data_IF_577737874434
#
_entry.id   IF_577737874434
#
_cell.length_a   1.000
_cell.length_b   1.000
_cell.length_c   1.000
_cell.angle_alpha   90.00
_cell.angle_beta   90.00
_cell.angle_gamma   90.00
#
_symmetry.space_group_name_H-M   'P 1'
#
loop_
_entity.id
_entity.type
_entity.pdbx_description
1 polymer ?
#
# COMPACT_ATOMS: atom_id res chain seq x y z
N UNK A 1 10.84 9.40 9.35
CA UNK A 1 10.05 8.70 9.93
C UNK A 1 8.50 10.66 10.16
N UNK A 2 9.09 11.39 10.46
CA UNK A 2 8.20 12.49 11.03
C UNK A 2 7.86 13.16 9.70
N UNK A 3 8.85 13.57 8.86
CA UNK A 3 8.36 13.80 7.28
C UNK A 3 7.43 13.18 6.75
N UNK A 4 7.05 12.38 6.75
CA UNK A 4 5.90 11.14 6.20
C UNK A 4 4.80 11.75 6.74
N UNK A 5 4.53 11.03 8.40
CA UNK A 5 3.30 11.24 9.01
C UNK A 5 3.05 12.06 10.15
N UNK A 6 4.01 12.73 10.42
CA UNK A 6 4.14 13.87 11.70
C UNK A 6 4.88 13.49 12.88
N UNK A 7 5.03 13.77 13.73
CA UNK A 7 5.75 13.26 15.01
C UNK A 7 5.33 11.81 16.03
N UNK A 8 6.02 11.46 16.36
CA UNK A 8 5.55 10.24 17.12
C UNK A 8 4.63 10.16 17.75
N UNK A 9 4.59 10.79 18.57
CA UNK A 9 3.33 11.13 19.98
C UNK A 9 2.17 12.03 19.63
N UNK A 10 2.04 12.31 18.64
CA UNK A 10 1.30 13.97 18.57
C UNK A 10 0.06 13.45 17.30
N UNK A 11 -0.65 14.32 17.79
CA UNK A 11 -2.17 14.33 16.84
C UNK A 11 -1.24 15.41 15.52
N UNK A 12 -0.21 15.40 14.97
CA UNK A 12 0.15 16.48 14.36
C UNK A 12 0.25 15.51 12.57
N UNK A 13 -0.28 16.10 11.36
CA UNK A 13 -0.25 15.45 10.25
C UNK A 13 1.30 16.04 9.65
N UNK A 14 1.51 15.25 8.51
CA UNK A 14 2.44 15.85 7.89
C UNK A 14 2.42 15.40 6.51
N UNK A 15 3.45 15.18 5.51
CA UNK A 15 3.16 14.71 4.09
C UNK A 15 1.91 14.26 3.79
N UNK A 16 1.69 13.01 4.25
CA UNK A 16 0.97 11.43 3.52
C UNK A 16 -0.89 11.98 4.12
N UNK A 17 -1.19 13.23 5.51
CA UNK A 17 -2.01 13.54 5.64
C UNK A 17 -2.66 14.97 4.98
N UNK A 18 -1.25 15.73 5.00
CA UNK A 18 -1.50 17.27 4.49
C UNK A 18 -0.51 18.11 3.02
N UNK A 19 0.26 17.30 3.37
CA UNK A 19 1.03 17.58 1.86
C UNK A 19 2.40 18.27 2.38
N UNK A 20 2.80 18.41 4.00
CA UNK A 20 3.33 19.25 4.88
C UNK A 20 4.93 18.65 4.62
N UNK A 21 6.08 19.52 4.91
CA UNK A 21 7.35 18.89 5.16
C UNK A 21 8.20 18.31 4.02
N UNK A 22 7.83 19.03 2.67
CA UNK A 22 8.43 18.30 1.91
C UNK A 22 9.89 18.68 1.59
N UNK A 23 10.46 19.46 2.10
CA UNK A 23 11.81 19.54 2.13
C UNK A 23 12.61 18.77 3.08
N UNK A 24 12.08 18.34 4.27
CA UNK A 24 12.71 17.45 5.03
C UNK A 24 12.20 15.77 4.09
N UNK A 25 11.36 15.91 3.26
CA UNK A 25 11.23 14.40 2.53
C UNK A 25 11.95 14.09 1.83
N UNK A 26 12.80 14.88 0.76
CA UNK A 26 13.50 15.06 -0.23
C UNK A 26 14.67 14.60 0.02
N UNK A 27 15.15 15.21 0.85
CA UNK A 27 16.43 14.66 2.35
C UNK A 27 16.67 13.05 2.55
N UNK A 28 15.14 12.93 3.19
CA UNK A 28 15.02 11.34 3.12
C UNK A 28 14.98 10.64 2.35
N UNK A 29 13.83 11.00 1.29
CA UNK A 29 13.95 9.97 -0.21
C UNK A 29 15.47 9.77 -0.61
N UNK A 30 16.57 10.80 -0.83
CA UNK A 30 17.84 10.64 -1.18
C UNK A 30 18.61 9.76 -0.06
N UNK A 31 17.94 9.25 0.81
CA UNK A 31 18.79 8.35 1.95
C UNK A 31 19.47 9.31 2.74
N UNK A 32 19.32 10.41 3.26
CA UNK A 32 19.91 11.40 4.17
C UNK A 32 21.47 11.63 3.66
N UNK A 33 21.85 11.31 1.54
CA UNK A 33 22.67 11.33 1.01
C UNK A 33 22.71 12.71 0.35
N UNK A 34 21.78 13.72 0.59
CA UNK A 34 21.80 14.70 -0.04
C UNK A 34 23.22 15.65 0.56
N UNK A 35 23.86 16.35 -0.23
CA UNK A 35 24.67 17.46 -0.02
C UNK A 35 24.31 18.66 0.86
N UNK A 36 23.34 19.04 0.72
CA UNK A 36 22.79 20.15 1.25
C UNK A 36 22.24 20.24 2.82
N UNK A 37 21.74 19.07 3.58
CA UNK A 37 21.03 18.63 4.42
C UNK A 37 21.60 16.93 5.08
N UNK A 38 21.85 16.62 4.48
CA UNK A 38 22.04 14.97 4.46
C UNK A 38 23.23 14.76 5.29
N UNK A 39 23.02 13.92 6.29
CA UNK A 39 24.65 13.26 7.09
C UNK A 39 24.99 12.44 6.53
N UNK A 40 24.55 11.38 5.78
CA UNK A 40 24.96 10.24 5.51
C UNK A 40 26.05 10.55 4.03
N UNK A 41 26.77 9.97 3.91
CA UNK A 41 27.77 9.89 3.09
C UNK A 41 27.15 8.91 1.54
N UNK A 42 26.87 7.84 1.70
CA UNK A 42 25.72 6.90 0.97
C UNK A 42 24.55 6.61 1.35
N UNK A 43 23.57 6.07 0.55
CA UNK A 43 22.03 6.22 1.35
C UNK A 43 21.90 5.00 1.87
N UNK A 44 22.86 3.79 1.66
CA UNK A 44 23.05 2.40 2.72
C UNK A 44 22.87 2.89 3.85
N UNK A 45 23.79 4.01 4.64
CA UNK A 45 23.53 4.38 6.09
C UNK A 45 22.63 4.83 6.58
N UNK A 46 21.76 4.75 5.92
CA UNK A 46 19.86 5.73 6.08
C UNK A 46 19.24 4.36 6.02
N UNK A 47 18.59 4.19 7.55
CA UNK A 47 17.00 3.48 7.05
C UNK A 47 16.11 4.19 7.04
N UNK A 48 15.14 4.18 5.94
CA UNK A 48 13.78 4.72 6.01
C UNK A 48 12.48 4.16 6.34
N UNK A 49 11.98 4.82 7.17
CA UNK A 49 10.90 3.84 7.62
C UNK A 49 9.38 4.82 7.97
N UNK A 50 8.25 4.44 8.30
CA UNK A 50 7.56 5.46 8.65
C UNK A 50 7.14 5.18 10.28
N UNK A 51 7.06 4.17 10.97
CA UNK A 51 6.58 3.64 12.07
C UNK A 51 7.68 2.15 12.61
N UNK A 52 7.77 1.96 13.57
CA UNK A 52 8.84 0.91 14.34
C UNK A 52 7.89 0.63 15.30
N UNK A 53 8.92 -0.33 16.30
CA UNK A 53 8.13 -0.80 17.57
C UNK A 53 7.65 0.02 18.47
N UNK A 54 8.56 1.04 18.57
CA UNK A 54 8.21 2.01 19.64
C UNK A 54 7.41 3.41 19.04
N UNK A 55 6.43 4.04 20.08
CA UNK A 55 5.32 4.61 19.50
C UNK A 55 4.26 4.67 19.03
N UNK A 56 3.42 5.15 18.32
CA UNK A 56 2.37 5.04 17.55
C UNK A 56 2.91 3.95 16.23
N UNK A 57 2.25 2.67 15.93
CA UNK A 57 1.82 2.45 14.87
C UNK A 57 1.77 3.55 13.87
N UNK A 58 1.98 2.67 12.61
CA UNK A 58 1.83 4.11 11.29
C UNK A 58 0.06 4.28 11.44
N UNK A 59 -0.59 2.95 11.56
CA UNK A 59 -1.87 3.11 11.46
C UNK A 59 -3.00 3.99 12.33
N UNK A 60 -2.92 3.71 13.57
CA UNK A 60 -2.90 4.37 15.13
C UNK A 60 -2.38 5.95 14.61
N UNK A 61 -1.32 6.11 13.89
CA UNK A 61 -1.11 7.47 14.29
C UNK A 61 -1.54 8.34 13.15
N UNK A 62 -2.24 7.61 12.09
CA UNK A 62 -3.53 8.18 11.16
C UNK A 62 -4.71 7.97 11.57
N UNK A 63 -5.58 7.23 12.17
CA UNK A 63 -6.46 7.61 13.12
C UNK A 63 -6.02 9.03 14.04
N UNK A 64 -5.05 9.01 14.71
CA UNK A 64 -4.96 9.81 15.66
C UNK A 64 -4.94 11.67 14.91
N UNK A 65 -4.64 11.24 13.86
CA UNK A 65 -4.03 12.98 13.39
C UNK A 65 -4.78 13.24 12.55
N UNK A 66 -6.23 12.42 11.85
CA UNK A 66 -7.05 12.66 11.25
C UNK A 66 -8.39 12.80 11.83
N UNK A 67 -9.02 11.71 13.17
CA UNK A 67 -10.27 11.10 13.45
C UNK A 67 -10.11 11.96 14.90
N UNK A 68 -8.92 12.11 15.58
CA UNK A 68 -8.73 12.67 16.84
C UNK A 68 -9.67 11.82 17.44
N UNK A 69 -10.41 12.70 18.80
CA UNK A 69 -10.57 11.23 19.80
C UNK A 69 -12.05 10.70 19.08
N UNK A 70 -12.43 10.94 17.96
CA UNK A 70 -13.83 10.25 17.41
C UNK A 70 -13.41 8.99 16.18
N UNK A 71 -11.77 8.97 16.17
CA UNK A 71 -11.43 7.65 15.53
C UNK A 71 -11.32 6.57 16.41
N UNK A 72 -11.48 5.55 15.56
CA UNK A 72 -11.95 4.23 15.74
C UNK A 72 -10.57 3.27 15.29
N UNK A 73 -9.50 2.75 16.03
CA UNK A 73 -8.29 2.26 15.73
C UNK A 73 -8.42 0.87 15.22
N UNK A 74 -9.48 0.16 15.20
CA UNK A 74 -9.76 -0.97 14.21
C UNK A 74 -10.92 -1.12 13.15
N UNK A 75 -10.85 0.15 12.99
CA UNK A 75 -11.90 0.10 11.94
C UNK A 75 -11.45 0.64 10.66
N UNK A 76 -11.42 -0.21 9.66
CA UNK A 76 -11.42 0.65 7.98
C UNK A 76 -11.42 2.02 7.67
N UNK A 77 -10.75 3.21 7.26
CA UNK A 77 -11.04 4.15 6.67
C UNK A 77 -10.21 4.15 5.26
N UNK A 78 -11.20 4.59 4.13
CA UNK A 78 -10.36 4.11 3.02
C UNK A 78 -9.32 5.31 3.14
N UNK A 79 -9.65 6.68 3.53
CA UNK A 79 -8.57 7.77 3.01
C UNK A 79 -7.43 7.32 4.27
N UNK A 80 -7.56 6.66 4.71
CA UNK A 80 -6.43 6.04 6.11
C UNK A 80 -5.60 5.15 5.35
N UNK A 81 -6.54 4.33 4.39
CA UNK A 81 -5.62 3.26 3.38
C UNK A 81 -4.71 3.94 2.23
N UNK A 82 -5.34 4.65 2.03
CA UNK A 82 -4.64 5.40 0.58
C UNK A 82 -3.45 6.36 1.28
N UNK A 83 -3.31 7.16 2.70
CA UNK A 83 -2.43 7.75 2.96
C UNK A 83 -1.34 6.01 3.80
N UNK A 84 -1.80 5.13 4.35
CA UNK A 84 -0.77 3.81 3.99
C UNK A 84 -0.06 3.73 2.96
N UNK A 85 -1.03 3.57 1.93
CA UNK A 85 -0.37 2.99 0.55
C UNK A 85 1.16 4.11 0.22
N UNK A 86 0.38 4.95 0.33
CA UNK A 86 1.11 6.54 -0.03
C UNK A 86 2.56 6.71 0.88
N UNK A 87 2.60 6.11 2.37
CA UNK A 87 3.56 5.98 3.11
C UNK A 87 4.33 4.84 2.91
N UNK A 88 3.94 3.64 2.47
CA UNK A 88 4.38 2.48 1.55
C UNK A 88 5.41 3.06 0.39
N UNK A 89 4.51 3.57 -0.42
CA UNK A 89 5.21 4.15 -1.75
C UNK A 89 6.22 5.56 -1.21
N UNK A 90 6.68 6.10 -0.78
CA UNK A 90 7.28 7.02 0.25
C UNK A 90 8.72 5.86 0.62
N UNK A 91 8.00 5.14 1.08
CA UNK A 91 9.16 4.52 1.74
C UNK A 91 9.97 3.34 0.98
N UNK A 92 9.42 2.70 0.19
CA UNK A 92 9.97 1.72 -0.49
C UNK A 92 10.73 2.25 -1.97
N UNK A 93 10.08 3.37 -1.96
CA UNK A 93 10.83 4.31 -3.51
C UNK A 93 11.84 5.22 -3.01
N UNK A 94 12.24 5.38 -1.83
CA UNK A 94 13.55 5.92 -1.19
C UNK A 94 14.81 4.94 -1.22
N UNK A 95 15.97 6.03 -1.50
CA UNK A 95 16.97 5.25 -1.52
C UNK A 95 17.58 4.83 0.31
N UNK A 96 18.59 4.40 -0.05
CA UNK A 96 18.64 3.45 1.82
C UNK A 96 18.19 2.17 1.86
N UNK A 97 18.05 1.98 2.99
CA UNK A 97 17.30 0.92 3.66
C UNK A 97 15.93 1.29 3.60
N UNK A 98 14.52 0.52 3.22
CA UNK A 98 13.74 0.66 3.31
C UNK A 98 13.30 -0.61 5.25
N UNK A 99 12.23 0.15 5.85
CA UNK A 99 11.66 -0.45 7.09
C UNK A 99 10.25 -0.48 7.12
N UNK A 100 10.25 -1.54 7.56
CA UNK A 100 8.25 -1.70 7.67
C UNK A 100 8.40 -2.61 9.31
N UNK A 101 7.59 -2.23 9.97
CA UNK A 101 7.17 -3.10 10.91
C UNK A 101 6.20 -3.84 10.64
N UNK A 102 6.37 -4.86 10.80
CA UNK A 102 5.47 -5.95 10.90
C UNK A 102 3.63 -5.93 11.37
N UNK A 103 2.44 -5.98 10.45
CA UNK A 103 1.93 -5.73 10.06
C UNK A 103 1.10 -3.94 9.44
N UNK A 104 2.17 -3.20 9.51
CA UNK A 104 1.85 -2.19 8.80
C UNK A 104 1.42 -2.29 7.27
N UNK A 105 1.16 -3.21 6.76
CA UNK A 105 0.97 -3.59 5.15
C UNK A 105 -0.31 -4.37 5.19
N UNK A 106 -0.69 -5.06 6.39
CA UNK A 106 -2.61 -4.77 7.13
C UNK A 106 -3.09 -3.64 8.02
N UNK A 107 -2.44 -2.79 7.94
CA UNK A 107 -2.84 -1.91 9.04
C UNK A 107 -2.80 -1.96 10.43
N UNK A 108 -2.00 -2.48 11.13
CA UNK A 108 -1.63 -3.22 12.25
C UNK A 108 -1.84 -1.82 13.06
N UNK A 109 -3.04 -2.09 13.96
CA UNK A 109 -3.54 -1.16 15.64
C UNK A 109 -3.03 -2.23 16.82
N UNK A 110 -2.33 -0.89 17.15
CA UNK A 110 -2.11 -1.00 18.93
C UNK A 110 -3.35 -0.62 19.90
N UNK A 111 -4.65 -0.18 19.31
CA UNK A 111 -5.50 0.79 19.88
C UNK A 111 -5.01 1.99 20.37
N UNK A 112 -3.89 2.68 19.82
CA UNK A 112 -3.51 4.33 20.01
C UNK A 112 -2.45 3.99 21.30
N UNK A 113 -2.49 2.73 21.43
CA UNK A 113 -1.20 2.60 22.79
C UNK A 113 0.50 3.01 21.84
N UNK A 114 0.83 3.95 22.68
CA UNK A 114 2.32 4.76 22.31
C UNK A 114 3.39 3.54 22.64
N UNK A 115 3.28 3.15 23.90
CA UNK A 115 3.81 2.94 24.38
C UNK A 115 3.41 1.21 25.10
N UNK A 116 3.41 0.76 24.44
CA UNK A 116 2.80 -1.09 24.52
C UNK A 116 3.60 -2.32 25.37
N UNK A 117 5.19 -1.89 24.78
CA UNK A 117 6.01 -2.72 25.80
C UNK A 117 5.49 -3.32 26.70
N UNK A 118 4.80 -2.90 28.13
CA UNK A 118 3.99 -3.38 29.32
C UNK A 118 2.74 -3.72 28.98
N UNK A 119 1.68 -3.36 28.24
CA UNK A 119 0.58 -3.70 27.74
C UNK A 119 0.33 -5.60 27.34
N UNK A 120 -1.03 -5.74 27.25
CA UNK A 120 -1.32 -7.13 27.20
C UNK A 120 -1.48 -7.33 25.79
N UNK A 121 -1.25 -8.96 26.00
CA UNK A 121 -0.82 -10.05 24.73
C UNK A 121 -2.09 -9.04 23.63
N UNK A 122 -3.29 -8.41 23.96
CA UNK A 122 -4.17 -7.74 23.05
C UNK A 122 -3.82 -6.93 22.14
N UNK A 123 -3.20 -6.16 22.66
CA UNK A 123 -2.38 -5.15 22.19
C UNK A 123 -1.19 -4.83 21.69
N UNK A 124 -0.33 -6.16 21.79
CA UNK A 124 0.80 -6.34 20.89
C UNK A 124 0.79 -7.18 19.99
N UNK A 125 -0.20 -8.47 19.93
CA UNK A 125 -0.31 -8.88 19.10
C UNK A 125 -0.87 -8.71 17.27
N UNK A 126 -0.61 -9.39 16.75
CA UNK A 126 -1.16 -9.28 15.55
C UNK A 126 -2.27 -9.73 14.69
N UNK A 127 -3.56 -8.58 14.33
CA UNK A 127 -4.45 -9.23 14.17
C UNK A 127 -4.81 -9.39 12.73
N UNK A 128 -4.29 -11.13 12.79
CA UNK A 128 -4.50 -12.13 11.29
C UNK A 128 -6.07 -11.77 10.57
N UNK A 129 -6.95 -11.56 11.16
CA UNK A 129 -8.65 -10.79 10.48
C UNK A 129 -8.17 -9.81 9.02
N UNK A 130 -7.27 -9.08 9.95
CA UNK A 130 -6.95 -7.99 9.18
C UNK A 130 -5.88 -7.84 7.34
N UNK A 131 -5.90 -9.53 7.60
CA UNK A 131 -5.11 -10.04 6.01
C UNK A 131 -6.08 -10.01 4.96
N UNK A 132 -7.49 -10.42 5.30
CA UNK A 132 -8.31 -10.47 4.45
C UNK A 132 -8.85 -8.73 4.06
N UNK A 133 -9.10 -8.37 5.55
CA UNK A 133 -9.73 -7.31 5.77
C UNK A 133 -8.70 -5.51 4.96
N UNK A 134 -7.43 -6.26 4.68
CA UNK A 134 -6.48 -5.10 4.40
C UNK A 134 -5.28 -6.02 3.14
N UNK A 135 -6.24 -7.15 2.41
CA UNK A 135 -5.17 -7.49 1.30
C UNK A 135 -5.56 -6.75 0.11
N UNK A 136 -5.80 -5.42 -0.07
CA UNK A 136 -5.26 -4.86 -1.50
C UNK A 136 -4.35 -3.99 -1.02
N UNK A 137 -3.99 -3.65 0.39
CA UNK A 137 -2.88 -2.97 1.15
C UNK A 137 -1.82 -4.23 0.92
N UNK A 138 -1.51 -5.25 1.44
CA UNK A 138 -0.58 -5.92 1.49
C UNK A 138 -0.26 -6.09 0.00
N UNK A 139 -1.06 -6.41 -1.09
CA UNK A 139 -1.09 -6.96 -2.95
C UNK A 139 0.12 -5.51 -3.02
N UNK A 140 -0.40 -3.90 -2.86
CA UNK A 140 0.09 -2.73 -3.07
C UNK A 140 1.61 -2.58 -2.57
N UNK A 141 2.01 -3.30 -0.96
CA UNK A 141 3.24 -3.32 -0.95
C UNK A 141 4.13 -4.17 -1.34
N UNK A 142 3.55 -5.57 -1.95
CA UNK A 142 4.14 -6.75 -2.80
C UNK A 142 4.63 -5.56 -3.75
N UNK A 143 3.69 -5.25 -4.22
CA UNK A 143 4.22 -4.27 -5.75
C UNK A 143 4.95 -3.70 -5.90
N UNK A 144 5.02 -2.74 -4.68
CA UNK A 144 5.87 -1.67 -4.46
C UNK A 144 7.49 -2.57 -4.17
N UNK A 145 7.76 -3.41 -3.63
CA UNK A 145 9.10 -4.15 -3.52
C UNK A 145 9.35 -4.72 -4.69
N UNK A 146 8.25 -5.30 -5.46
CA UNK A 146 8.97 -5.82 -7.01
C UNK A 146 9.56 -4.58 -7.85
N UNK A 147 8.81 -3.91 -7.56
CA UNK A 147 9.12 -2.20 -8.48
C UNK A 147 10.47 -2.03 -8.03
N UNK A 148 10.96 -2.18 -6.52
CA UNK A 148 12.04 -1.65 -5.81
C UNK A 148 13.15 -2.59 -6.45
N UNK A 149 12.91 -3.68 -6.76
CA UNK A 149 13.84 -5.11 -7.05
C UNK A 149 14.04 -5.16 -8.38
N UNK A 150 13.35 -4.65 -9.44
CA UNK A 150 13.38 -4.76 -10.61
C UNK A 150 14.02 -3.30 -11.00
N UNK A 151 14.53 -2.22 -9.91
CA UNK A 151 14.95 -0.88 -10.49
C UNK A 151 16.34 -0.56 -9.34
N UNK A 152 17.32 -0.96 -9.67
CA UNK A 152 19.07 -1.26 -8.72
C UNK A 152 18.85 -0.26 -8.57
N UNK A 153 18.68 1.01 -8.68
CA UNK A 153 19.03 2.94 -8.20
C UNK A 153 18.28 2.83 -6.65
N UNK A 154 17.34 2.14 -6.64
CA UNK A 154 16.44 2.32 -5.41
C UNK A 154 17.07 1.81 -4.22
N UNK A 155 18.24 0.53 -4.53
CA UNK A 155 18.67 -0.19 -3.47
C UNK A 155 20.26 -0.14 -3.71
N UNK A 156 20.71 0.86 -5.07
CA UNK A 156 22.05 1.20 -4.68
C UNK A 156 22.92 1.90 -4.01
N UNK A 157 23.88 1.14 -2.97
CA UNK A 157 24.91 1.78 -1.98
C UNK A 157 25.48 2.79 -2.23
N UNK A 158 25.70 2.85 -3.11
CA UNK A 158 26.97 3.86 -3.78
C UNK A 158 26.71 5.41 -4.14
N UNK A 159 27.46 6.01 -3.55
CA UNK A 159 26.96 8.13 -4.09
C UNK A 159 26.90 8.14 -5.10
N UNK A 160 27.11 7.78 -6.58
CA UNK A 160 26.37 7.89 -7.82
C UNK A 160 25.00 7.78 -7.77
N UNK A 161 24.40 7.52 -7.19
CA UNK A 161 22.73 7.08 -6.93
C UNK A 161 22.14 8.12 -6.25
N UNK A 162 22.89 8.71 -5.21
CA UNK A 162 22.63 9.98 -4.79
C UNK A 162 22.30 11.08 -5.90
N UNK A 163 23.52 11.38 -6.56
CA UNK A 163 23.32 12.16 -7.85
C UNK A 163 22.57 11.94 -9.09
N UNK A 164 21.71 10.75 -8.93
CA UNK A 164 20.65 10.46 -10.42
C UNK A 164 19.24 10.93 -9.78
N UNK A 165 19.07 11.54 -8.76
CA UNK A 165 17.69 11.94 -8.84
C UNK A 165 17.60 13.61 -9.39
N UNK A 166 16.61 13.70 -9.67
CA UNK A 166 16.24 14.99 -9.85
C UNK A 166 14.72 15.46 -9.72
N UNK A 167 14.18 16.50 -8.51
CA UNK A 167 13.15 17.04 -8.06
C UNK A 167 12.56 17.90 -9.52
N UNK A 168 10.79 17.46 -9.70
CA UNK A 168 10.10 17.94 -10.69
C UNK A 168 9.90 19.70 -9.54
N UNK A 169 10.59 20.41 -10.29
CA UNK A 169 10.01 21.56 -9.93
C UNK A 169 9.06 22.64 -9.72
N UNK A 170 8.05 22.22 -10.74
CA UNK A 170 6.93 22.79 -11.38
C UNK A 170 5.57 21.81 -10.63
N UNK A 171 5.49 21.88 -9.43
CA UNK A 171 4.52 20.74 -8.64
C UNK A 171 3.13 21.67 -7.91
N UNK A 172 2.13 20.70 -7.85
CA UNK A 172 1.17 21.98 -7.32
C UNK A 172 1.21 21.51 -5.51
N UNK A 173 0.92 22.71 -4.89
CA UNK A 173 1.19 22.57 -3.21
C UNK A 173 0.09 20.86 -2.91
N UNK A 174 1.17 20.95 -1.85
CA UNK A 174 0.85 19.01 -1.35
C UNK A 174 1.67 18.10 -2.14
N UNK A 175 1.81 18.27 -3.37
CA UNK A 175 2.61 17.39 -4.63
C UNK A 175 4.07 17.38 -4.03
N UNK A 176 4.74 16.54 -4.30
CA UNK A 176 6.13 16.07 -4.70
C UNK A 176 6.53 14.73 -6.05
N UNK A 177 7.30 15.34 -6.47
CA UNK A 177 7.66 14.31 -7.41
C UNK A 177 9.57 14.28 -7.97
N UNK A 178 9.68 13.14 -8.38
CA UNK A 178 11.70 13.62 -8.85
C UNK A 178 11.20 11.98 -10.06
N UNK A 179 12.10 12.54 -10.59
CA UNK A 179 12.38 11.49 -11.58
C UNK A 179 14.36 10.81 -11.36
N UNK A 180 14.42 9.60 -11.38
CA UNK A 180 15.93 8.97 -10.91
C UNK A 180 15.94 7.70 -12.21
N UNK A 181 17.57 8.39 -11.99
CA UNK A 181 18.52 6.90 -13.65
C UNK A 181 18.51 6.21 -12.36
N UNK A 182 18.12 4.82 -13.52
CA UNK A 182 18.92 3.45 -13.18
C UNK A 182 20.84 3.62 -13.35
N UNK A 183 21.46 2.96 -12.38
CA UNK A 183 22.71 2.80 -12.29
C UNK A 183 23.28 1.57 -13.49
N UNK A 184 22.49 0.23 -13.44
CA UNK A 184 23.02 -0.37 -14.46
C UNK A 184 22.14 -0.62 -15.90
N UNK A 185 22.91 -0.75 -16.67
CA UNK A 185 22.98 -0.93 -18.25
C UNK A 185 22.03 -2.12 -18.47
N UNK A 186 21.35 -2.14 -19.83
CA UNK A 186 20.58 -3.41 -20.09
C UNK A 186 19.00 -3.32 -19.31
N UNK A 187 19.06 -2.94 -18.20
CA UNK A 187 17.45 -2.51 -17.04
C UNK A 187 16.85 -1.44 -18.05
N UNK A 188 15.50 -1.29 -17.06
CA UNK A 188 14.31 -0.03 -17.51
C UNK A 188 15.67 1.42 -17.23
N UNK A 189 15.53 2.36 -17.69
CA UNK A 189 16.60 3.14 -17.76
C UNK A 189 16.50 4.67 -16.69
N UNK A 190 14.84 5.12 -16.60
CA UNK A 190 14.69 6.14 -15.98
C UNK A 190 13.13 5.71 -15.00
N UNK A 191 12.93 6.32 -13.89
CA UNK A 191 11.42 6.38 -13.12
C UNK A 191 11.57 7.83 -13.19
N UNK A 192 9.77 8.17 -12.82
CA UNK A 192 9.04 9.06 -12.55
C UNK A 192 8.49 8.56 -11.07
N UNK A 193 8.72 9.28 -10.06
CA UNK A 193 8.00 9.29 -8.97
C UNK A 193 7.09 10.15 -8.35
N UNK A 194 5.87 10.14 -8.28
CA UNK A 194 5.24 11.49 -7.47
C UNK A 194 4.32 11.29 -6.58
N UNK A 195 4.18 11.63 -5.49
CA UNK A 195 3.28 11.50 -4.26
C UNK A 195 2.85 12.96 -4.44
N UNK A 196 1.29 12.63 -3.99
CA UNK A 196 0.10 13.83 -3.70
C UNK A 196 -0.57 13.44 -2.43
N UNK A 197 0.21 14.20 -1.35
CA UNK A 197 -0.03 14.65 0.05
C UNK A 197 -1.39 15.38 0.52
N UNK A 198 -1.97 15.78 -0.84
CA UNK A 198 -3.25 16.54 -0.32
C UNK A 198 -4.30 16.07 -0.70
N UNK A 199 -5.71 16.59 -0.41
CA UNK A 199 -7.15 15.62 -0.01
C UNK A 199 -8.13 16.24 -1.89
N UNK A 200 -7.34 16.08 -2.75
CA UNK A 200 -7.61 16.79 -4.06
C UNK A 200 -6.74 15.93 -4.71
N UNK A 201 -7.33 15.44 -6.28
CA UNK A 201 -6.49 15.00 -7.19
C UNK A 201 -5.87 16.33 -8.10
N UNK A 202 -4.39 16.05 -8.26
CA UNK A 202 -3.41 17.33 -9.16
C UNK A 202 -3.37 16.45 -10.33
N UNK A 203 -3.07 17.29 -11.14
CA UNK A 203 -2.60 17.17 -12.87
C UNK A 203 -1.50 17.32 -12.73
N UNK A 204 -0.04 16.51 -12.93
CA UNK A 204 1.10 16.74 -12.44
C UNK A 204 2.14 16.93 -13.43
N UNK A 205 2.71 17.71 -13.88
CA UNK A 205 3.79 17.54 -15.42
C UNK A 205 4.88 16.97 -15.24
N UNK A 206 4.66 15.66 -15.93
CA UNK A 206 5.91 14.46 -15.64
C UNK A 206 6.19 14.54 -17.49
N UNK A 207 7.43 15.59 -17.74
CA UNK A 207 7.86 15.62 -19.53
C UNK A 207 8.69 14.17 -20.10
N UNK A 208 7.68 13.72 -20.82
CA UNK A 208 8.21 12.38 -21.70
C UNK A 208 6.88 11.33 -21.71
N UNK A 209 7.47 10.25 -22.32
CA UNK A 209 6.46 9.11 -22.53
C UNK A 209 7.24 7.67 -21.28
N UNK A 210 5.67 7.87 -20.60
CA UNK A 210 5.72 6.94 -19.18
C UNK A 210 5.20 6.10 -19.18
N UNK A 211 4.92 4.43 -19.03
CA UNK A 211 4.52 3.40 -17.98
C UNK A 211 4.58 3.92 -16.99
N UNK A 212 2.67 3.75 -16.58
CA UNK A 212 2.30 3.67 -14.94
C UNK A 212 2.81 2.17 -14.37
N UNK A 213 2.96 1.90 -13.34
CA UNK A 213 3.33 0.94 -12.41
C UNK A 213 2.51 0.53 -11.53
N UNK A 214 2.41 1.65 -11.23
CA UNK A 214 2.08 2.37 -9.49
C UNK A 214 1.09 3.51 -9.70
N UNK A 215 -0.26 3.14 -9.00
CA UNK A 215 -1.34 4.29 -9.17
C UNK A 215 -1.89 3.97 -7.62
N UNK A 216 -3.47 4.95 -7.63
CA UNK A 216 -3.66 4.88 -5.85
C UNK A 216 -4.84 3.52 -5.37
N UNK A 217 -4.35 2.68 -6.31
CA UNK A 217 -5.16 1.24 -6.58
C UNK A 217 -4.35 -0.22 -6.36
N UNK A 218 -3.13 0.05 -7.04
CA UNK A 218 -2.53 -0.99 -7.59
C UNK A 218 -1.03 -0.70 -7.67
N UNK A 219 -0.04 -1.41 -7.43
CA UNK A 219 1.19 -1.43 -8.08
C UNK A 219 2.03 -3.02 -8.25
N UNK A 220 2.90 -2.25 -9.08
CA UNK A 220 3.70 -3.95 -9.80
C UNK A 220 4.46 -3.50 -10.86
N UNK A 221 4.65 -4.87 -11.98
CA UNK A 221 6.13 -4.78 -12.78
C UNK A 221 4.93 -4.26 -14.42
N UNK A 222 3.75 -4.36 -14.22
CA UNK A 222 2.54 -4.30 -15.27
C UNK A 222 2.35 -2.82 -15.78
N UNK A 223 1.90 -2.73 -16.66
CA UNK A 223 1.52 -1.99 -17.28
C UNK A 223 0.18 -1.20 -16.68
N UNK A 224 -0.40 -0.08 -15.83
CA UNK A 224 -1.85 -0.14 -15.69
C UNK A 224 -2.05 1.13 -16.76
N UNK A 225 -1.32 1.77 -17.50
CA UNK A 225 -1.37 2.82 -17.95
C UNK A 225 -0.27 3.22 -19.03
N UNK A 226 -0.61 4.07 -20.00
CA UNK A 226 0.72 4.85 -21.09
C UNK A 226 0.00 6.15 -20.71
N UNK A 227 1.01 7.02 -20.37
CA UNK A 227 1.20 8.58 -20.27
C UNK A 227 1.75 9.30 -20.91
N UNK A 228 1.71 10.75 -21.54
CA UNK A 228 2.43 11.72 -22.19
C UNK A 228 2.65 12.72 -21.33
N UNK A 229 3.73 13.35 -21.68
CA UNK A 229 4.13 14.56 -20.84
C UNK A 229 3.40 15.01 -19.10
N UNK A 230 2.31 14.49 -18.29
CA UNK A 230 1.40 14.81 -17.62
C UNK A 230 0.48 13.36 -17.00
N UNK A 231 0.60 13.55 -16.25
CA UNK A 231 -0.37 12.64 -14.86
C UNK A 231 -1.65 12.68 -14.09
N UNK A 232 -2.51 12.49 -14.02
CA UNK A 232 -3.63 12.55 -12.85
C UNK A 232 -2.77 11.90 -11.61
N UNK A 233 -2.75 11.87 -10.74
CA UNK A 233 -2.40 11.83 -9.27
C UNK A 233 -3.27 12.21 -8.28
N UNK A 234 -3.95 10.98 -7.87
CA UNK A 234 -5.28 11.00 -7.34
C UNK A 234 -5.03 11.51 -5.93
N UNK A 235 -5.81 12.00 -4.73
CA UNK A 235 -5.63 12.01 -3.15
C UNK A 235 -4.94 11.18 -2.73
N UNK A 236 -3.77 11.73 -1.84
CA UNK A 236 -3.54 11.03 -0.82
C UNK A 236 -2.91 9.41 -1.36
N UNK A 237 -1.73 9.58 -2.74
CA UNK A 237 -1.61 8.36 -3.36
C UNK A 237 -0.15 8.78 -3.93
N UNK A 238 0.47 7.73 -4.42
CA UNK A 238 1.38 7.70 -5.56
C UNK A 238 1.35 7.22 -6.94
N UNK A 239 2.19 8.36 -7.87
CA UNK A 239 2.44 7.42 -8.98
C UNK A 239 3.69 7.10 -9.50
N UNK A 240 4.16 5.78 -9.56
CA UNK A 240 5.29 5.55 -10.40
C UNK A 240 5.08 5.06 -11.68
N UNK A 241 6.10 5.50 -12.29
CA UNK A 241 6.46 5.34 -13.85
C UNK A 241 7.74 5.33 -14.08
N UNK A 242 7.85 4.27 -15.43
CA UNK A 242 8.73 3.90 -16.37
C UNK A 242 8.79 4.54 -17.17
N UNK A 243 10.32 5.10 -17.91
CA UNK A 243 10.06 5.28 -19.33
C UNK A 243 9.72 3.99 -20.24
N UNK A 244 8.91 4.71 -21.06
CA UNK A 244 8.65 3.49 -22.00
C UNK A 244 9.56 2.64 -23.11
N UNK A 245 10.19 3.53 -23.38
CA UNK A 245 11.18 2.92 -24.52
C UNK A 245 12.14 1.92 -23.66
N UNK A 246 12.00 1.93 -22.38
CA UNK A 246 13.06 1.04 -21.88
C UNK A 246 12.08 0.02 -21.36
N UNK A 247 11.11 0.36 -20.87
CA UNK A 247 10.14 -0.38 -20.32
C UNK A 247 9.74 -1.33 -21.69
N UNK A 248 9.31 -1.13 -22.70
CA UNK A 248 8.91 -1.70 -24.48
C UNK A 248 10.16 -3.12 -24.92
N UNK A 249 11.62 -2.03 -24.40
CA UNK A 249 13.03 -2.97 -24.59
C UNK A 249 13.45 -4.09 -23.68
N UNK A 250 12.68 -3.89 -22.45
CA UNK A 250 13.27 -4.98 -21.36
C UNK A 250 12.58 -6.21 -21.11
N UNK A 251 11.05 -5.11 -21.85
CA UNK A 251 9.78 -6.19 -21.37
C UNK A 251 9.01 -6.90 -19.91
N UNK A 252 8.41 -7.48 -19.64
CA UNK A 252 7.71 -7.35 -18.47
C UNK A 252 8.99 -8.53 -17.92
N UNK A 253 9.17 -8.00 -16.81
CA UNK A 253 10.17 -9.06 -15.71
C UNK A 253 9.30 -9.97 -14.78
N UNK A 254 8.22 -9.61 -14.56
CA UNK A 254 7.15 -10.81 -13.65
C UNK A 254 6.21 -11.86 -14.53
N UNK A 255 6.12 -13.20 -14.03
CA UNK A 255 5.41 -14.12 -14.72
C UNK A 255 3.53 -13.76 -13.80
N UNK A 256 3.73 -12.44 -13.20
CA UNK A 256 1.90 -12.98 -12.63
C UNK A 256 1.40 -11.58 -13.25
N UNK A 257 0.19 -11.93 -13.91
CA UNK A 257 -1.06 -10.99 -14.08
C UNK A 257 -1.65 -10.19 -12.75
N UNK A 258 -2.15 -9.63 -12.92
CA UNK A 258 -3.20 -8.37 -11.83
C UNK A 258 -4.60 -8.23 -12.32
N UNK A 259 -5.41 -8.10 -11.72
CA UNK A 259 -7.02 -7.98 -11.53
C UNK A 259 -7.58 -7.13 -10.44
N UNK A 260 -7.85 -5.46 -10.65
CA UNK A 260 -8.45 -5.15 -9.84
C UNK A 260 -9.66 -5.01 -9.70
N UNK A 261 -10.21 -5.06 -8.49
CA UNK A 261 -11.82 -5.66 -7.43
C UNK A 261 -11.88 -4.07 -7.28
N UNK A 262 -13.00 -3.36 -7.65
CA UNK A 262 -13.67 -2.40 -6.70
C UNK A 262 -14.78 -2.74 -5.90
N UNK A 263 -15.03 -2.62 -4.93
CA UNK A 263 -16.18 -2.83 -4.33
C UNK A 263 -17.08 -2.24 -3.92
N UNK A 264 -18.25 -1.50 -4.49
CA UNK A 264 -19.20 -0.77 -4.38
C UNK A 264 -20.05 -0.85 -3.70
N UNK A 265 -20.93 0.03 -2.68
CA UNK A 265 -22.10 0.13 -2.07
C UNK A 265 -23.79 0.17 -2.77
N UNK A 266 -23.99 -0.97 -3.13
CA UNK A 266 -24.96 -1.08 -4.44
C UNK A 266 -25.93 0.39 -4.81
N UNK A 267 -26.45 0.78 -3.40
CA UNK A 267 -27.58 1.82 -3.21
C UNK A 267 -26.95 2.97 -3.47
N UNK A 268 -25.74 3.48 -2.82
CA UNK A 268 -25.20 4.85 -2.65
C UNK A 268 -23.88 5.15 -4.20
N UNK A 269 -23.83 3.86 -4.76
CA UNK A 269 -22.51 3.47 -5.52
C UNK A 269 -21.27 3.88 -5.26
N UNK A 270 -21.22 4.22 -3.99
CA UNK A 270 -19.88 4.91 -3.17
C UNK A 270 -18.67 3.71 -3.17
N UNK A 271 -17.55 3.86 -3.47
CA UNK A 271 -16.18 3.14 -3.26
C UNK A 271 -16.42 2.57 -1.75
N UNK A 272 -16.40 1.11 -1.52
CA UNK A 272 -16.23 0.61 -0.50
C UNK A 272 -14.71 0.19 -0.56
N UNK A 273 -14.04 -0.47 -0.98
CA UNK A 273 -12.46 -0.92 -1.33
C UNK A 273 -12.36 -2.12 -2.09
N UNK A 274 -11.15 -1.39 -2.47
CA UNK A 274 -10.46 -1.96 -3.45
C UNK A 274 -9.46 -3.33 -3.28
N UNK A 275 -9.30 -4.34 -4.22
CA UNK A 275 -8.69 -5.28 -4.02
C UNK A 275 -8.16 -5.93 -5.30
N UNK A 276 -6.55 -6.01 -4.90
CA UNK A 276 -5.90 -6.68 -6.03
C UNK A 276 -5.47 -8.63 -6.39
N UNK A 277 -6.38 -8.58 -7.47
CA UNK A 277 -6.04 -10.77 -7.39
C UNK A 277 -5.04 -10.74 -8.47
N UNK A 278 -3.85 -11.44 -7.96
CA UNK A 278 -2.92 -11.72 -8.67
C UNK A 278 -2.71 -13.31 -8.85
N UNK A 279 -1.80 -13.86 -10.04
CA UNK A 279 -1.83 -15.09 -10.36
C UNK A 279 -1.23 -15.37 -11.95
N UNK A 280 -0.47 -16.52 -12.18
CA UNK A 280 0.22 -16.61 -12.87
C UNK A 280 -0.09 -15.99 -14.44
N UNK A 281 0.70 -15.98 -15.24
CA UNK A 281 0.21 -15.36 -16.88
C UNK A 281 -0.45 -16.69 -17.06
N UNK A 282 -1.38 -16.48 -17.96
CA UNK A 282 -2.19 -17.60 -18.85
C UNK A 282 -3.79 -18.46 -17.70
N UNK A 283 -3.20 -18.31 -16.75
CA UNK A 283 -4.11 -18.77 -15.35
C UNK A 283 -5.31 -18.07 -15.33
N UNK A 284 -6.59 -19.13 -15.57
CA UNK A 284 -7.96 -18.48 -15.46
C UNK A 284 -8.33 -17.73 -13.70
N UNK A 285 -8.98 -16.70 -13.95
CA UNK A 285 -9.65 -16.31 -12.68
C UNK A 285 -11.21 -16.02 -12.69
N UNK A 286 -11.60 -16.02 -11.02
CA UNK A 286 -13.51 -16.16 -11.15
C UNK A 286 -13.59 -14.90 -10.09
N UNK A 287 -13.65 -13.84 -10.09
CA UNK A 287 -14.00 -13.11 -8.99
C UNK A 287 -15.22 -13.36 -8.48
N UNK A 288 -16.10 -13.52 -9.32
CA UNK A 288 -17.31 -13.95 -8.53
C UNK A 288 -17.98 -14.28 -7.03
N UNK A 289 -17.13 -15.35 -6.98
CA UNK A 289 -16.67 -16.01 -5.35
C UNK A 289 -16.26 -15.35 -3.96
N UNK A 290 -15.20 -14.59 -5.09
CA UNK A 290 -14.56 -13.28 -3.65
C UNK A 290 -15.49 -12.48 -2.74
N UNK A 291 -16.17 -11.77 -3.81
CA UNK A 291 -16.89 -11.08 -3.34
C UNK A 291 -17.84 -11.16 -2.26
N UNK A 292 -18.49 -12.63 -1.97
CA UNK A 292 -19.26 -12.88 -0.76
C UNK A 292 -18.49 -13.77 0.16
N UNK A 293 -18.16 -12.49 0.90
CA UNK A 293 -17.55 -12.24 2.43
C UNK A 293 -18.76 -12.04 3.36
N UNK A 294 -18.62 -12.43 4.86
CA UNK A 294 -19.43 -12.84 5.75
C UNK A 294 -20.09 -11.80 5.96
N UNK A 295 -19.75 -10.35 5.35
CA UNK A 295 -20.78 -9.01 5.52
C UNK A 295 -21.16 -8.59 4.55
N UNK A 296 -21.25 -8.81 3.16
CA UNK A 296 -21.99 -8.14 2.21
C UNK A 296 -22.12 -9.54 1.63
N UNK A 297 -23.57 -9.30 0.97
CA UNK A 297 -24.10 -9.64 -0.32
C UNK A 297 -24.20 -9.35 -2.25
N UNK A 298 -23.06 -9.61 -3.03
CA UNK A 298 -23.09 -9.86 -4.03
C UNK A 298 -24.40 -9.58 -4.87
N UNK A 299 -24.74 -8.38 -5.52
CA UNK A 299 -25.88 -7.78 -6.17
C UNK A 299 -26.01 -8.13 -7.46
N UNK A 300 -24.84 -6.99 -8.03
CA UNK A 300 -24.23 -6.99 -9.21
C UNK A 300 -22.86 -6.81 -9.85
N UNK A 301 -22.30 -7.68 -11.19
CA UNK A 301 -20.70 -7.30 -11.02
C UNK A 301 -20.86 -6.50 -12.56
N UNK A 302 -19.72 -5.87 -12.79
CA UNK A 302 -19.45 -5.39 -14.22
C UNK A 302 -17.55 -5.66 -14.66
N UNK A 303 -16.96 -5.51 -16.01
CA UNK A 303 -16.20 -5.35 -16.19
C UNK A 303 -15.48 -6.59 -16.59
N UNK A 304 -14.23 -7.10 -15.86
CA UNK A 304 -13.32 -8.23 -16.07
C UNK A 304 -13.77 -9.58 -14.98
N UNK A 305 -14.59 -9.52 -15.11
CA UNK A 305 -15.09 -10.87 -13.37
C UNK A 305 -14.67 -12.29 -13.87
N UNK A 306 -14.26 -12.56 -14.82
CA UNK A 306 -13.62 -13.57 -15.29
C UNK A 306 -12.80 -13.45 -16.39
N UNK A 307 -11.72 -14.28 -16.57
CA UNK A 307 -10.76 -14.31 -17.73
C UNK A 307 -9.47 -15.16 -17.19
N UNK A 308 -8.56 -14.73 -17.68
CA UNK A 308 -7.18 -14.98 -18.21
C UNK A 308 -6.43 -13.98 -17.51
N UNK A 309 -5.22 -14.23 -16.86
CA UNK A 309 -4.39 -13.40 -16.48
C UNK A 309 -3.51 -12.66 -17.48
N UNK A 310 -3.35 -11.47 -18.03
CA UNK A 310 -2.39 -11.36 -19.03
C UNK A 310 -1.44 -10.28 -18.63
N UNK A 311 -0.38 -9.71 -19.28
CA UNK A 311 0.50 -8.50 -19.21
C UNK A 311 -0.23 -7.44 -18.68
N UNK A 312 -1.37 -7.40 -19.05
CA UNK A 312 -2.14 -5.98 -18.72
C UNK A 312 -3.00 -5.68 -17.31
N UNK A 313 -3.04 -4.99 -16.70
CA UNK A 313 -4.24 -4.85 -15.41
C UNK A 313 -5.41 -4.69 -15.72
N UNK A 314 -5.93 -6.37 -15.22
CA UNK A 314 -7.68 -5.88 -15.54
C UNK A 314 -8.41 -5.22 -14.47
N UNK A 315 -9.60 -5.34 -14.99
CA UNK A 315 -10.61 -4.14 -14.31
C UNK A 315 -11.80 -4.87 -13.61
N UNK A 316 -12.34 -5.34 -12.70
CA UNK A 316 -13.36 -5.84 -12.00
C UNK A 316 -13.87 -4.51 -11.36
N UNK A 317 -15.78 -4.36 -11.30
CA UNK A 317 -16.76 -3.81 -10.25
C UNK A 317 -17.64 -5.10 -9.98
N UNK A 318 -17.45 -4.78 -8.62
CA UNK A 318 -19.13 -5.88 -7.51
C UNK A 318 -19.38 -4.89 -7.02
N UNK A 319 -20.69 -4.86 -7.04
CA UNK A 319 -21.70 -3.98 -5.92
C UNK A 319 -22.04 -4.73 -5.18
N UNK A 320 -21.87 -4.70 -3.58
CA UNK A 320 -22.44 -5.01 -2.52
C UNK A 320 -23.62 -4.60 -1.47
N UNK A 321 -24.25 -5.01 -0.97
CA UNK A 321 -25.03 -4.66 0.16
C UNK A 321 -24.77 -5.60 1.63
N UNK A 322 -24.72 -4.81 2.67
CA UNK A 322 -24.15 -5.22 3.46
C UNK A 322 -25.27 -6.52 3.86
N UNK A 323 -24.86 -7.18 4.67
CA UNK A 323 -25.54 -8.55 4.91
C UNK A 323 -25.95 -8.08 6.38
N UNK A 324 -27.33 -8.20 6.49
CA UNK A 324 -28.45 -8.23 8.01
C UNK A 324 -28.62 -9.26 8.90
N UNK A 325 -28.73 -10.27 8.12
CA UNK A 325 -28.74 -11.43 8.72
C UNK A 325 -27.94 -11.67 9.74
N UNK A 326 -27.95 -13.18 10.95
CA UNK A 326 -27.35 -12.95 11.94
C UNK A 326 -26.30 -13.91 11.67
N UNK A 327 -24.31 -13.53 12.55
CA UNK A 327 -23.40 -14.37 12.18
C UNK A 327 -23.35 -15.30 13.35
N UNK A 328 -23.13 -16.80 12.96
CA UNK A 328 -22.73 -16.82 14.15
C UNK A 328 -21.18 -17.88 14.51
N UNK A 329 -20.95 -17.75 15.91
CA UNK A 329 -19.37 -18.20 16.10
C UNK A 329 -19.37 -19.18 16.82
N UNK A 330 -18.82 -20.31 16.02
CA UNK A 330 -18.41 -21.40 16.57
C UNK A 330 -16.66 -21.76 17.27
N UNK A 331 -16.86 -22.07 18.47
CA UNK A 331 -14.94 -22.49 18.81
C UNK A 331 -14.64 -23.66 18.42
N UNK A 332 -13.75 -23.64 17.78
CA UNK A 332 -13.20 -25.00 17.41
C UNK A 332 -11.64 -25.19 18.74
N UNK A 333 -12.19 -26.82 19.26
CA UNK A 333 -11.20 -27.15 19.94
C UNK A 333 -10.71 -28.64 19.89
N UNK A 334 -8.93 -28.38 20.15
CA UNK A 334 -8.29 -29.47 19.81
C UNK A 334 -7.91 -30.14 21.09
N UNK A 335 -9.09 -31.21 21.44
CA UNK A 335 -8.53 -32.51 22.44
C UNK A 335 -7.63 -33.61 22.44
N UNK A 336 -7.11 -34.01 23.68
CA UNK A 336 -6.32 -35.45 23.51
C UNK A 336 -7.78 -36.19 23.95
N UNK A 337 -8.21 -37.35 22.71
CA UNK A 337 -9.35 -38.35 23.39
C UNK A 337 -9.26 -38.75 24.81
N UNK A 338 -8.14 -39.19 25.06
CA UNK A 338 -7.74 -39.94 26.07
C UNK A 338 -7.99 -39.59 27.59
N UNK A 339 -7.52 -38.18 27.45
CA UNK A 339 -7.40 -37.16 28.90
C UNK A 339 -8.08 -36.33 28.82
N UNK A 340 -8.98 -35.73 27.52
CA UNK A 340 -9.86 -34.20 27.33
C UNK A 340 -8.96 -32.95 27.52
N UNK A 341 -7.61 -33.02 27.60
CA UNK A 341 -7.29 -32.35 27.99
C UNK A 341 -6.94 -31.40 26.46
N UNK A 342 -7.18 -29.69 26.40
CA UNK A 342 -7.04 -28.84 25.26
C UNK A 342 -5.59 -29.09 24.80
N UNK A 343 -5.18 -30.01 23.16
CA UNK A 343 -3.64 -29.89 22.82
C UNK A 343 -3.41 -28.76 22.02
N UNK A 344 -4.14 -27.84 22.04
CA UNK A 344 -3.86 -26.39 20.85
C UNK A 344 -4.54 -25.53 21.53
N UNK A 345 -4.46 -24.17 21.37
CA UNK A 345 -5.11 -23.15 21.40
C UNK A 345 -6.61 -23.08 20.92
N UNK A 346 -7.73 -22.61 21.56
CA UNK A 346 -8.84 -22.87 20.86
C UNK A 346 -9.04 -21.76 20.02
N UNK A 347 -9.75 -22.01 18.90
CA UNK A 347 -10.09 -20.58 17.72
C UNK A 347 -11.26 -20.55 17.25
N UNK A 348 -11.71 -19.31 16.76
CA UNK A 348 -12.81 -19.22 16.65
C UNK A 348 -13.16 -19.21 14.95
N UNK A 349 -14.46 -20.14 14.43
CA UNK A 349 -15.15 -19.90 12.94
C UNK A 349 -16.33 -18.78 13.23
N UNK A 350 -16.31 -18.09 12.34
CA UNK A 350 -17.40 -17.05 12.21
C UNK A 350 -18.02 -17.58 10.62
N UNK A 351 -19.62 -17.87 10.58
CA UNK A 351 -19.81 -17.99 8.85
C UNK A 351 -21.49 -17.45 9.50
N UNK A 352 -22.01 -16.83 8.07
CA UNK A 352 -23.80 -16.85 8.53
C UNK A 352 -24.19 -18.06 9.27
N UNK A 353 -25.26 -17.45 9.94
CA UNK A 353 -26.25 -18.68 10.65
C UNK A 353 -27.15 -19.47 9.51
N UNK A 354 -26.73 -20.76 9.83
CA UNK A 354 -27.56 -21.66 8.83
C UNK A 354 -26.43 -22.41 7.49
N UNK A 355 -25.45 -21.71 6.94
CA UNK A 355 -24.14 -22.38 6.17
C UNK A 355 -23.15 -22.98 6.60
N UNK A 356 -22.77 -23.91 6.26
CA UNK A 356 -21.68 -24.58 6.66
C UNK A 356 -20.63 -23.95 7.07
N UNK A 357 -19.40 -24.53 8.02
CA UNK A 357 -18.16 -23.83 7.81
C UNK A 357 -17.55 -25.29 7.97
N UNK A 358 -16.22 -25.13 7.55
CA UNK A 358 -15.34 -25.76 7.14
C UNK A 358 -13.97 -25.53 7.46
#
# INVERSE_FOLDING_TARGET
>A
RDAIKGSTGGTDGAFVQEGLRRANLKTGIAGQSDTTTGWANVPSQCVTYASCHDNLCLYDKLVGSVYGADGKYRKRYEDLVAMNKLSAAIVITSQGIPFSLGGEEFCRSKDGDENSYASSRKENMLDWENVDLYSDVIEYYRGLYKIRDAFAAFSDSTAATANSLTYLSDVPKGVMGYTINNTESGKWSQMCVIFNGSDSAQNVTAKGDWVVLADNKTAGLRNIKNVTNSVKVEAHSAVIMVDTKSYDSVGIMDDEGAVVIDYYDNKTEKLIKSQTLTGELGTSYDVTNLASTLNYDVKKTDGEIKGVFTDQVGHAKVYVEEYDGEISTVTVKFVDETNNTEIEDSFLVKNRRGEQYY
#
